data_IF_859690978222
#
_entry.id   IF_859690978222
#
_cell.length_a   1.000
_cell.length_b   1.000
_cell.length_c   1.000
_cell.angle_alpha   90.00
_cell.angle_beta   90.00
_cell.angle_gamma   90.00
#
_symmetry.space_group_name_H-M   'P 1'
#
loop_
_entity.id
_entity.type
_entity.pdbx_description
1 polymer ?
#
# COMPACT_ATOMS: atom_id res chain seq x y z
N UNK A 1 -27.48 -46.36 -14.69
CA UNK A 1 -28.38 -44.99 -14.50
C UNK A 1 -28.31 -44.88 -13.61
N UNK A 2 -28.75 -45.15 -11.96
CA UNK A 2 -28.90 -44.67 -11.25
C UNK A 2 -27.44 -44.37 -10.32
N UNK A 3 -26.73 -45.02 -10.46
CA UNK A 3 -25.23 -45.51 -9.74
C UNK A 3 -24.47 -44.58 -10.38
N UNK A 4 -24.56 -44.20 -12.10
CA UNK A 4 -23.72 -43.39 -12.45
C UNK A 4 -24.11 -42.20 -12.22
N UNK A 5 -25.64 -41.75 -11.90
CA UNK A 5 -25.75 -40.19 -11.92
C UNK A 5 -25.41 -39.83 -10.20
N UNK A 6 -25.56 -41.18 -9.48
CA UNK A 6 -24.86 -40.76 -7.96
C UNK A 6 -23.36 -40.36 -8.04
N UNK A 7 -22.56 -41.22 -8.84
CA UNK A 7 -21.54 -40.79 -8.71
C UNK A 7 -20.76 -39.33 -9.42
N UNK A 8 -21.92 -39.00 -10.49
CA UNK A 8 -21.81 -37.36 -10.96
C UNK A 8 -21.77 -36.54 -9.97
N UNK A 9 -23.15 -36.68 -9.06
CA UNK A 9 -23.20 -36.11 -8.10
C UNK A 9 -22.93 -35.76 -6.75
N UNK A 10 -21.72 -36.95 -6.23
CA UNK A 10 -20.90 -37.14 -5.51
C UNK A 10 -19.64 -35.88 -5.81
N UNK A 11 -19.35 -35.97 -7.35
CA UNK A 11 -17.86 -35.51 -7.86
C UNK A 11 -18.40 -33.85 -7.68
N UNK A 12 -19.69 -33.60 -8.21
CA UNK A 12 -19.89 -32.27 -8.14
C UNK A 12 -19.75 -31.48 -6.54
N UNK A 13 -20.63 -32.24 -6.18
CA UNK A 13 -20.70 -31.96 -4.61
C UNK A 13 -18.84 -31.59 -3.69
N UNK A 14 -18.28 -32.67 -4.54
CA UNK A 14 -16.77 -32.41 -4.06
C UNK A 14 -15.93 -31.22 -4.26
N UNK A 15 -16.25 -30.78 -5.74
CA UNK A 15 -15.61 -29.61 -6.53
C UNK A 15 -15.85 -28.25 -6.02
N UNK A 16 -17.52 -28.17 -4.91
CA UNK A 16 -17.46 -27.11 -4.25
C UNK A 16 -16.91 -27.15 -2.67
N UNK A 17 -16.14 -28.05 -2.34
CA UNK A 17 -15.97 -27.60 -1.26
C UNK A 17 -14.39 -27.46 -1.13
N UNK A 18 -13.90 -27.24 -2.55
CA UNK A 18 -12.43 -26.58 -2.26
C UNK A 18 -12.59 -25.13 -3.05
N UNK A 19 -13.79 -24.59 -2.60
CA UNK A 19 -13.67 -23.13 -1.95
C UNK A 19 -12.57 -23.13 -0.72
N UNK A 20 -11.30 -23.00 -0.88
CA UNK A 20 -10.19 -22.26 -0.40
C UNK A 20 -11.14 -21.42 0.84
N UNK A 21 -10.70 -21.95 2.57
CA UNK A 21 -11.84 -20.73 3.43
C UNK A 21 -11.33 -19.36 3.18
N UNK A 22 -12.27 -18.46 2.58
CA UNK A 22 -11.81 -17.21 2.82
C UNK A 22 -10.97 -17.23 4.37
N UNK A 23 -9.43 -16.74 4.43
CA UNK A 23 -8.96 -16.87 5.52
C UNK A 23 -9.31 -15.11 6.47
N UNK A 24 -10.47 -15.43 7.21
CA UNK A 24 -11.16 -14.76 7.78
C UNK A 24 -10.13 -13.38 8.50
N UNK A 25 -10.12 -12.07 8.23
CA UNK A 25 -9.29 -10.85 8.46
C UNK A 25 -9.69 -10.60 9.68
N UNK A 26 -7.89 -11.11 10.56
CA UNK A 26 -7.78 -10.97 11.26
C UNK A 26 -8.24 -9.66 12.08
N UNK A 27 -9.45 -9.28 12.78
CA UNK A 27 -9.87 -8.16 13.34
C UNK A 27 -8.69 -7.12 14.09
N UNK A 28 -7.50 -7.37 14.70
CA UNK A 28 -6.36 -6.95 14.81
C UNK A 28 -5.75 -6.19 13.73
N UNK A 29 -5.58 -6.28 12.83
CA UNK A 29 -5.02 -5.93 11.49
C UNK A 29 -5.77 -4.85 10.75
N UNK A 30 -6.79 -4.45 11.37
CA UNK A 30 -7.82 -3.86 10.53
C UNK A 30 -7.12 -2.33 10.87
N UNK A 31 -6.60 -1.94 11.99
CA UNK A 31 -5.79 -0.83 11.98
C UNK A 31 -4.64 -0.53 10.89
N UNK A 32 -4.41 -1.25 10.91
CA UNK A 32 -2.60 -2.05 9.82
C UNK A 32 -2.91 -1.96 7.96
N UNK A 33 -4.28 -2.32 7.88
CA UNK A 33 -4.61 -1.93 7.11
C UNK A 33 -5.09 -0.36 6.26
N UNK A 34 -5.62 -0.41 7.45
CA UNK A 34 -5.90 1.75 7.40
C UNK A 34 -4.99 2.10 7.22
N UNK A 35 -3.95 2.21 8.09
CA UNK A 35 -2.49 3.37 8.15
C UNK A 35 -2.27 2.96 6.94
N UNK A 36 -2.06 1.92 6.04
CA UNK A 36 -1.06 1.53 5.15
C UNK A 36 -1.35 2.39 3.86
N UNK A 37 -3.17 2.64 3.85
CA UNK A 37 -3.98 3.00 3.17
C UNK A 37 -3.93 5.05 2.79
N UNK A 38 -4.06 4.96 4.36
CA UNK A 38 -3.27 6.31 4.42
C UNK A 38 -2.11 6.73 4.35
N UNK A 39 -1.17 5.94 4.56
CA UNK A 39 0.35 6.32 4.11
C UNK A 39 0.64 6.52 2.49
N UNK A 40 -0.35 5.59 1.89
CA UNK A 40 -0.14 5.59 -0.03
C UNK A 40 -0.97 6.66 -0.42
N UNK A 41 -2.06 7.22 0.20
CA UNK A 41 -2.76 8.36 -0.11
C UNK A 41 -1.91 9.79 -0.25
N UNK A 42 -0.96 9.82 1.15
CA UNK A 42 -0.47 10.77 1.52
C UNK A 42 0.98 11.22 1.33
N UNK A 43 1.20 9.68 0.75
CA UNK A 43 2.71 9.59 -0.22
C UNK A 43 2.27 10.83 -1.66
N UNK A 44 1.73 9.69 -1.89
CA UNK A 44 1.03 10.16 -3.81
C UNK A 44 0.75 11.51 -3.54
N UNK A 45 0.22 12.21 -2.36
CA UNK A 45 -0.45 13.48 -2.66
C UNK A 45 0.92 14.28 -2.40
N UNK A 46 1.98 14.25 -1.21
CA UNK A 46 2.89 14.61 -0.97
C UNK A 46 4.07 14.88 -2.60
N UNK A 47 4.15 13.69 -2.85
CA UNK A 47 4.68 13.64 -4.53
C UNK A 47 4.46 14.06 -5.29
N UNK A 48 3.05 14.34 -5.53
CA UNK A 48 2.35 15.45 -6.51
C UNK A 48 2.51 16.55 -6.48
N UNK A 49 2.70 17.48 -4.81
CA UNK A 49 2.98 18.26 -4.19
C UNK A 49 4.30 19.40 -4.17
N UNK A 50 5.15 18.38 -4.13
CA UNK A 50 6.84 18.63 -3.83
C UNK A 50 7.45 18.41 -4.99
N UNK A 51 8.94 19.00 -5.11
CA UNK A 51 9.55 18.84 -6.12
C UNK A 51 11.01 18.05 -5.33
N UNK A 52 11.54 17.31 -6.59
CA UNK A 52 12.76 16.60 -6.29
C UNK A 52 13.83 17.75 -6.15
N UNK A 53 14.79 17.64 -5.14
CA UNK A 53 15.57 18.47 -4.40
C UNK A 53 14.63 19.68 -4.03
N UNK A 54 13.35 19.38 -3.47
CA UNK A 54 12.81 20.43 -2.51
C UNK A 54 11.77 19.79 -1.71
N UNK A 55 12.10 18.84 -1.19
CA UNK A 55 11.40 17.58 -0.10
C UNK A 55 11.16 18.47 1.20
N UNK A 56 9.82 18.04 1.72
CA UNK A 56 9.26 18.45 3.20
C UNK A 56 9.88 17.90 4.23
N UNK A 57 10.14 18.83 5.16
CA UNK A 57 10.99 18.59 6.27
C UNK A 57 10.05 18.38 7.20
N UNK A 58 9.93 19.59 7.50
CA UNK A 58 8.62 19.96 8.82
C UNK A 58 8.12 21.08 8.28
N UNK A 59 7.27 21.63 9.56
CA UNK A 59 5.61 22.63 9.18
C UNK A 59 6.46 23.56 10.27
N UNK A 60 6.30 24.79 9.73
CA UNK A 60 6.62 26.22 10.42
C UNK A 60 6.42 26.89 11.36
N UNK A 61 5.53 27.04 12.75
CA UNK A 61 4.90 27.80 13.52
C UNK A 61 3.82 28.46 12.51
N UNK A 62 3.97 29.04 11.41
CA UNK A 62 3.20 29.81 10.91
C UNK A 62 2.10 29.09 9.77
N UNK A 63 2.12 27.74 10.20
CA UNK A 63 1.83 26.56 8.97
C UNK A 63 1.62 26.23 7.91
N UNK A 64 3.24 27.06 7.20
CA UNK A 64 3.72 26.84 5.75
C UNK A 64 4.98 25.73 5.99
N UNK A 65 5.02 25.32 5.18
CA UNK A 65 6.12 23.52 4.90
C UNK A 65 7.70 24.43 5.23
N UNK A 66 8.36 24.02 5.68
CA UNK A 66 9.73 24.16 5.58
C UNK A 66 10.27 22.83 5.06
N UNK A 67 11.24 23.32 3.81
CA UNK A 67 11.33 22.60 2.85
C UNK A 67 12.91 22.43 3.18
N UNK A 68 13.04 21.01 2.68
CA UNK A 68 14.73 20.72 2.79
C UNK A 68 15.38 20.58 1.48
N UNK A 69 16.10 21.68 1.19
CA UNK A 69 17.26 21.42 -0.25
C UNK A 69 18.02 20.44 -0.25
N UNK A 70 18.94 20.02 -1.23
CA UNK A 70 19.53 18.79 -1.42
C UNK A 70 20.85 19.09 -0.59
N UNK A 71 21.34 20.24 -0.20
CA UNK A 71 22.05 19.89 0.85
C UNK A 71 21.92 19.79 2.68
N UNK A 72 20.68 19.75 2.73
CA UNK A 72 19.84 19.49 3.83
C UNK A 72 20.05 18.09 4.36
N UNK A 73 20.51 17.33 5.18
CA UNK A 73 20.64 16.63 5.88
C UNK A 73 19.79 15.26 5.80
N UNK A 74 18.27 16.13 5.93
CA UNK A 74 17.12 15.66 6.00
C UNK A 74 16.80 15.33 4.60
N UNK A 75 17.38 15.67 3.95
CA UNK A 75 16.65 15.83 1.80
C UNK A 75 16.30 14.57 1.28
N UNK A 76 16.89 13.03 1.98
CA UNK A 76 16.98 11.74 1.57
C UNK A 76 15.50 11.30 2.30
N UNK A 77 15.14 11.77 3.67
CA UNK A 77 14.01 10.94 4.30
C UNK A 77 12.59 10.90 3.20
N UNK A 78 12.26 12.08 2.61
CA UNK A 78 11.42 12.21 1.88
C UNK A 78 11.25 10.82 0.70
N UNK A 79 12.20 10.90 -0.37
CA UNK A 79 12.50 9.84 -1.22
C UNK A 79 12.46 8.46 -0.68
N UNK A 80 13.20 8.16 0.36
CA UNK A 80 13.45 7.13 0.83
C UNK A 80 11.98 6.43 1.86
N UNK A 81 10.82 7.29 2.08
CA UNK A 81 9.69 7.11 2.36
C UNK A 81 8.67 6.53 1.20
N UNK A 82 8.65 7.32 0.10
CA UNK A 82 8.65 6.87 -0.71
C UNK A 82 8.89 5.56 -1.68
N UNK A 83 10.10 4.87 -1.15
CA UNK A 83 10.28 3.54 -1.44
C UNK A 83 9.88 2.49 -0.48
N UNK A 84 9.82 2.86 0.68
CA UNK A 84 9.23 2.45 1.86
C UNK A 84 7.46 2.28 1.47
N UNK A 85 7.11 3.01 0.95
CA UNK A 85 5.37 3.62 0.83
C UNK A 85 5.22 2.17 -0.35
N UNK A 86 5.89 2.55 -1.58
CA UNK A 86 6.21 1.19 -2.37
C UNK A 86 6.50 -0.02 -1.90
N UNK A 87 6.99 -0.62 -1.50
CA UNK A 87 7.32 -1.96 -0.18
C UNK A 87 6.37 -2.11 0.30
N UNK A 88 5.56 -1.63 1.30
CA UNK A 88 4.47 -1.87 1.79
C UNK A 88 3.31 -1.96 1.12
N UNK A 89 2.74 -1.26 0.06
CA UNK A 89 1.94 -0.94 -0.38
C UNK A 89 1.76 -1.61 -1.82
N UNK A 90 2.53 -1.92 -2.56
CA UNK A 90 2.86 -2.63 -3.99
C UNK A 90 2.57 -1.07 -5.07
N UNK A 91 2.25 -0.09 -4.39
CA UNK A 91 1.88 1.02 -5.69
C UNK A 91 3.40 1.53 -6.89
N UNK A 92 3.66 0.75 -7.64
CA UNK A 92 4.38 1.22 -8.77
C UNK A 92 4.67 2.73 -9.07
N UNK A 93 3.52 3.96 -8.60
CA UNK A 93 3.39 5.26 -8.54
C UNK A 93 4.71 5.74 -7.87
N UNK A 94 4.67 5.29 -6.56
CA UNK A 94 5.37 5.61 -5.39
C UNK A 94 6.96 5.54 -6.04
N UNK A 95 7.28 4.28 -6.34
CA UNK A 95 8.71 3.71 -6.48
C UNK A 95 9.01 5.10 -7.74
N UNK A 96 8.49 5.34 -9.06
CA UNK A 96 8.57 6.02 -9.60
C UNK A 96 8.54 7.29 -9.24
N UNK A 97 8.65 7.97 -8.56
CA UNK A 97 8.65 9.04 -7.85
C UNK A 97 9.73 9.57 -7.11
N UNK A 98 9.56 8.28 -6.70
CA UNK A 98 11.58 7.82 -5.59
C UNK A 98 12.21 8.12 -6.48
N UNK A 99 12.57 7.75 -7.73
CA UNK A 99 13.37 7.35 -8.77
C UNK A 99 13.56 8.88 -9.02
N UNK A 100 13.13 10.04 -9.12
CA UNK A 100 13.42 11.25 -9.88
C UNK A 100 14.13 12.21 -8.50
#
# INVERSE_FOLDING_TARGET
>A
MKKTLALFLAITAFSINTFAQLKQEDPSLEWFKKTSEVINFQLNKAAQTYKPGKNPRSINPNGTVRIAGLTDWTTGFFPGSLWYGYELTGDKALAEQAKK
#
